data_IF_996544358981
#
_entry.id   IF_996544358981
#
_cell.length_a   1.000
_cell.length_b   1.000
_cell.length_c   1.000
_cell.angle_alpha   90.00
_cell.angle_beta   90.00
_cell.angle_gamma   90.00
#
_symmetry.space_group_name_H-M   'P 1'
#
loop_
_entity.id
_entity.type
_entity.pdbx_description
1 polymer ?
#
# COMPACT_ATOMS: atom_id res chain seq x y z
N UNK A 1 -24.16 -0.20 1.40
CA UNK A 1 -22.95 -0.92 1.17
C UNK A 1 -22.82 -1.19 -0.41
N UNK A 2 -23.54 -0.90 -1.43
CA UNK A 2 -23.48 -0.69 -2.92
C UNK A 2 -22.49 0.32 -3.54
N UNK A 3 -22.60 1.41 -2.26
CA UNK A 3 -21.93 2.26 -2.99
C UNK A 3 -20.19 2.45 -2.50
N UNK A 4 -20.53 1.93 -0.97
CA UNK A 4 -18.92 1.12 -0.86
C UNK A 4 -18.05 0.00 -2.18
N UNK A 5 -18.74 -0.62 -2.21
CA UNK A 5 -18.24 -1.91 -3.75
C UNK A 5 -18.06 -0.94 -4.96
N UNK A 6 -19.27 -0.38 -5.42
CA UNK A 6 -18.86 0.73 -6.88
C UNK A 6 -17.83 1.55 -6.38
N UNK A 7 -17.33 2.29 -4.96
CA UNK A 7 -16.04 3.44 -4.79
C UNK A 7 -14.69 2.65 -5.44
N UNK A 8 -14.74 1.61 -3.98
CA UNK A 8 -13.48 0.96 -4.60
C UNK A 8 -13.37 -0.10 -5.26
N UNK A 9 -13.84 -0.50 -5.79
CA UNK A 9 -13.99 -1.58 -7.36
C UNK A 9 -13.23 -0.43 -8.45
N UNK A 10 -13.46 0.69 -8.36
CA UNK A 10 -13.37 1.49 -9.29
C UNK A 10 -11.87 2.61 -9.15
N UNK A 11 -11.38 2.42 -7.64
CA UNK A 11 -10.61 2.98 -7.68
C UNK A 11 -9.08 3.35 -7.71
N UNK A 12 -8.75 4.51 -8.37
CA UNK A 12 -7.75 4.62 -8.84
C UNK A 12 -6.48 4.20 -7.46
N UNK A 13 -6.11 3.06 -7.31
CA UNK A 13 -4.99 2.59 -6.32
C UNK A 13 -3.20 3.92 -7.01
N UNK A 14 -3.63 4.28 -7.36
CA UNK A 14 -1.69 4.98 -7.42
C UNK A 14 -2.29 6.32 -6.34
N UNK A 15 -3.46 6.14 -5.53
CA UNK A 15 -3.95 7.75 -5.00
C UNK A 15 -4.49 7.00 -3.90
N UNK A 16 -3.66 7.38 -2.60
CA UNK A 16 -3.85 6.67 -1.35
C UNK A 16 -5.70 7.23 -0.13
N UNK A 17 -6.10 5.99 0.10
CA UNK A 17 -7.17 6.98 0.75
C UNK A 17 -7.13 7.03 1.62
N UNK A 18 -7.72 8.20 2.39
CA UNK A 18 -7.32 9.20 3.48
C UNK A 18 -8.63 9.78 3.85
N UNK A 19 -9.16 9.58 5.38
CA UNK A 19 -10.09 10.42 6.03
C UNK A 19 -10.21 11.48 5.90
N UNK A 20 -8.52 12.22 6.61
CA UNK A 20 -8.49 13.26 7.16
C UNK A 20 -7.46 13.88 5.89
N UNK A 21 -6.82 15.70 6.06
CA UNK A 21 -5.80 15.37 5.76
C UNK A 21 -4.54 15.28 6.52
N UNK A 22 -3.67 15.01 5.73
CA UNK A 22 -2.28 14.94 6.36
C UNK A 22 -1.70 15.81 6.96
N UNK A 23 -1.38 15.44 8.41
CA UNK A 23 -0.32 16.70 9.30
C UNK A 23 0.60 17.11 8.95
N UNK A 24 0.85 18.38 8.44
CA UNK A 24 2.23 19.03 7.92
C UNK A 24 3.56 18.94 9.46
N UNK A 25 2.94 18.57 10.60
CA UNK A 25 4.26 18.63 11.76
C UNK A 25 4.53 17.53 11.51
N UNK A 26 5.71 17.73 12.15
CA UNK A 26 6.77 16.57 12.01
C UNK A 26 6.95 15.19 11.40
N UNK A 27 8.17 14.84 11.11
CA UNK A 27 8.75 13.60 10.63
C UNK A 27 8.65 12.70 10.25
N UNK A 28 6.99 12.34 11.77
CA UNK A 28 6.57 11.03 11.42
C UNK A 28 5.33 10.26 10.92
N UNK A 29 5.05 11.54 10.26
CA UNK A 29 3.65 11.18 9.67
C UNK A 29 4.11 10.50 8.31
N UNK A 30 2.69 9.77 7.76
CA UNK A 30 3.21 9.14 6.96
C UNK A 30 3.85 9.88 5.32
N UNK A 31 4.56 9.10 4.59
CA UNK A 31 5.10 9.78 3.21
C UNK A 31 5.55 8.89 2.69
N UNK A 32 5.13 8.81 1.30
CA UNK A 32 5.01 7.76 0.45
C UNK A 32 5.94 7.37 0.20
N UNK A 33 7.59 8.13 -0.52
CA UNK A 33 8.47 7.86 -0.69
C UNK A 33 9.42 7.29 0.53
N UNK A 34 9.29 7.72 1.99
CA UNK A 34 9.64 6.45 2.89
C UNK A 34 9.33 5.43 3.06
N UNK A 35 7.79 5.44 2.95
CA UNK A 35 7.23 4.17 2.84
C UNK A 35 7.28 2.96 1.71
N UNK A 36 7.88 3.69 0.23
CA UNK A 36 8.24 2.46 -0.23
C UNK A 36 10.25 1.87 0.28
N UNK A 37 10.77 2.88 0.65
CA UNK A 37 12.29 2.92 1.34
C UNK A 37 11.75 1.82 2.02
N UNK A 38 11.04 1.75 3.13
CA UNK A 38 10.79 0.96 3.96
C UNK A 38 10.28 -0.57 3.60
N UNK A 39 9.30 -0.94 2.83
CA UNK A 39 9.14 -2.09 1.86
C UNK A 39 9.76 -2.15 1.29
N UNK A 40 10.72 -1.62 0.66
CA UNK A 40 11.90 -1.88 -0.66
C UNK A 40 13.07 -2.77 0.70
N UNK A 41 13.31 -2.24 1.56
CA UNK A 41 14.31 -2.63 2.55
C UNK A 41 13.96 -3.83 3.21
N UNK A 42 12.43 -3.95 3.54
CA UNK A 42 12.17 -5.01 3.99
C UNK A 42 12.41 -6.53 3.35
N UNK A 43 11.97 -5.82 1.84
CA UNK A 43 12.05 -7.37 1.06
C UNK A 43 13.78 -7.25 0.59
N UNK A 44 14.54 -6.17 0.75
CA UNK A 44 15.74 -6.52 0.21
C UNK A 44 16.51 -7.50 1.25
N UNK A 45 16.04 -7.43 2.53
CA UNK A 45 16.93 -7.98 3.45
C UNK A 45 16.08 -9.55 3.75
N UNK A 46 15.22 -9.18 3.24
CA UNK A 46 14.85 -11.22 3.07
C UNK A 46 15.25 -11.62 1.71
N UNK A 47 15.77 -10.69 1.17
CA UNK A 47 16.44 -11.42 -0.82
C UNK A 47 17.43 -11.72 -0.58
N UNK A 48 18.60 -11.31 0.75
CA UNK A 48 19.71 -11.07 0.79
C UNK A 48 20.20 -12.83 1.27
N UNK A 49 18.86 -13.27 1.63
CA UNK A 49 18.76 -14.47 2.08
C UNK A 49 18.64 -15.27 1.29
N UNK A 50 17.63 -15.19 0.32
CA UNK A 50 17.50 -15.85 -0.91
C UNK A 50 17.97 -16.32 -2.25
N UNK A 51 18.46 -14.84 -2.74
CA UNK A 51 18.86 -14.70 -3.90
C UNK A 51 20.23 -13.95 -4.21
N UNK A 52 21.56 -14.96 -4.11
CA UNK A 52 22.93 -14.42 -4.47
C UNK A 52 22.59 -14.77 -6.17
N UNK A 53 22.03 -14.56 -6.49
CA UNK A 53 21.67 -15.52 -7.98
C UNK A 53 20.66 -14.60 -9.07
N UNK A 54 19.64 -14.02 -8.37
CA UNK A 54 18.50 -12.92 -9.40
C UNK A 54 18.55 -12.06 -8.97
N UNK A 55 19.07 -10.96 -9.66
CA UNK A 55 18.39 -9.61 -10.12
C UNK A 55 17.18 -9.43 -9.93
N UNK A 56 16.42 -9.25 -8.77
CA UNK A 56 14.99 -8.93 -8.98
C UNK A 56 15.32 -7.55 -9.04
N UNK A 57 15.30 -6.72 -9.82
CA UNK A 57 14.99 -5.62 -10.49
C UNK A 57 13.10 -5.11 -10.32
N UNK A 58 12.68 -5.65 -9.61
CA UNK A 58 11.17 -5.16 -8.90
C UNK A 58 10.90 -4.15 -8.24
N UNK A 59 10.72 -3.15 -8.87
CA UNK A 59 11.02 -2.04 -8.34
C UNK A 59 9.08 -2.20 -6.94
N UNK A 60 9.09 -2.01 -6.42
CA UNK A 60 7.83 -3.09 -5.29
C UNK A 60 7.05 -1.61 -4.88
N UNK A 61 6.00 -1.79 -5.58
CA UNK A 61 4.69 -1.03 -5.96
C UNK A 61 3.82 -0.66 -4.64
N UNK A 62 3.32 0.15 -4.18
CA UNK A 62 2.32 0.08 -3.18
C UNK A 62 1.43 0.21 -3.75
N UNK A 63 0.33 -1.32 -3.30
CA UNK A 63 -1.08 -1.73 -4.37
C UNK A 63 -2.44 -0.91 -3.95
N UNK A 64 -1.89 -0.56 -2.93
CA UNK A 64 -3.54 -0.36 -2.06
C UNK A 64 -2.74 0.24 -0.71
N UNK A 65 -3.15 1.63 -0.71
CA UNK A 65 -2.61 2.64 0.60
C UNK A 65 -3.37 3.32 1.22
N UNK A 66 -4.17 2.64 2.90
CA UNK A 66 -4.86 3.43 3.45
C UNK A 66 -4.36 3.76 4.25
N UNK A 67 -4.40 5.23 4.70
CA UNK A 67 -4.08 5.90 5.53
C UNK A 67 -4.96 6.15 7.08
N UNK A 68 -4.02 5.42 8.12
CA UNK A 68 -5.07 5.78 9.46
C UNK A 68 -5.24 7.25 9.60
N UNK A 69 -6.74 7.96 10.18
CA UNK A 69 -6.85 8.96 10.84
C UNK A 69 -6.13 9.42 11.96
N UNK A 70 -5.57 10.60 12.01
CA UNK A 70 -4.90 11.05 12.98
C UNK A 70 -3.21 10.58 13.06
N UNK A 71 -2.36 11.69 13.62
CA UNK A 71 -1.28 11.68 14.06
C UNK A 71 -0.30 10.76 14.70
N UNK A 72 0.73 10.02 14.45
CA UNK A 72 1.04 9.92 13.22
C UNK A 72 1.17 9.02 12.27
N UNK A 73 0.31 9.74 11.11
CA UNK A 73 -0.57 8.93 10.03
C UNK A 73 0.07 7.76 9.73
N UNK A 74 -0.49 6.65 9.53
CA UNK A 74 0.55 5.42 8.88
C UNK A 74 -0.53 4.77 7.88
N UNK A 75 0.50 3.80 7.08
CA UNK A 75 -0.33 3.15 6.36
C UNK A 75 -0.81 1.74 6.53
N UNK A 76 -1.87 1.70 6.48
CA UNK A 76 -2.69 0.25 7.14
C UNK A 76 -1.88 -1.27 6.45
N UNK A 77 -2.64 -0.96 4.99
CA UNK A 77 -2.40 -1.30 4.03
C UNK A 77 -0.65 -1.42 3.39
N UNK A 78 0.07 -1.93 4.55
CA UNK A 78 1.79 -1.85 3.81
C UNK A 78 2.22 -3.56 3.72
N UNK A 79 1.63 -4.45 4.05
CA UNK A 79 1.81 -5.91 3.80
C UNK A 79 1.18 -6.10 2.57
N UNK A 80 0.00 -5.38 1.76
CA UNK A 80 -0.67 -5.66 0.66
C UNK A 80 0.45 -5.95 -0.19
N UNK A 81 0.25 -7.27 -1.31
CA UNK A 81 1.26 -7.80 -2.36
C UNK A 81 0.58 -7.63 -3.30
N UNK A 82 1.01 -8.03 -4.69
CA UNK A 82 0.09 -8.38 -5.75
C UNK A 82 -0.79 -9.25 -5.81
N UNK A 83 -0.51 -10.48 -5.36
CA UNK A 83 -1.62 -11.31 -5.01
C UNK A 83 -2.89 -11.40 -4.14
N UNK A 84 -2.69 -10.77 -3.70
CA UNK A 84 -3.41 -10.05 -1.88
C UNK A 84 -4.69 -9.37 -2.67
N UNK A 85 -3.61 -8.48 -3.39
CA UNK A 85 -4.54 -7.43 -4.01
C UNK A 85 -5.58 -7.37 -5.18
N UNK A 86 -5.05 -8.13 -6.04
CA UNK A 86 -5.79 -9.13 -6.96
C UNK A 86 -6.97 -9.97 -6.17
N UNK A 87 -6.71 -10.45 -5.01
CA UNK A 87 -7.74 -11.28 -4.69
C UNK A 87 -8.77 -10.05 -4.27
N UNK A 88 -8.47 -9.20 -3.33
CA UNK A 88 -9.57 -8.05 -2.96
C UNK A 88 -10.27 -7.24 -3.56
N UNK A 89 -9.80 -6.95 -5.02
CA UNK A 89 -10.06 -6.54 -6.47
C UNK A 89 -11.10 -7.63 -6.55
N UNK A 90 -10.95 -8.83 -7.13
CA UNK A 90 -11.89 -9.95 -7.33
C UNK A 90 -13.22 -9.41 -6.08
N UNK A 91 -12.90 -9.66 -4.97
CA UNK A 91 -14.30 -9.52 -3.99
C UNK A 91 -15.18 -7.99 -4.16
N UNK A 92 -14.46 -7.41 -4.18
CA UNK A 92 -14.92 -5.77 -4.53
C UNK A 92 -15.52 -5.32 -5.46
N UNK A 93 -15.14 -6.61 -6.76
CA UNK A 93 -16.20 -6.23 -8.11
C UNK A 93 -17.15 -7.31 -7.84
N UNK A 94 -17.16 -8.14 -7.05
CA UNK A 94 -18.18 -9.17 -7.39
C UNK A 94 -19.23 -8.91 -6.06
N UNK A 95 -19.08 -7.61 -5.13
CA UNK A 95 -19.98 -7.55 -4.38
C UNK A 95 -20.62 -6.19 -4.82
N UNK A 96 -19.69 -5.62 -6.16
CA UNK A 96 -20.81 -4.70 -6.96
C UNK A 96 -22.24 -5.16 -7.41
#
# INVERSE_FOLDING_TARGET
MEKFFFVYSNWNWKYPIKIEKLTKFGSQGWNYNLDIKSKNNLYKNNVEEINKKRKLKYLILMFMTIITPGYPEQNTMFNVNLSTFEIIQRGLIKGK
#
